data_IF_086706095930
#
_entry.id   IF_086706095930
#
_cell.length_a   1.000
_cell.length_b   1.000
_cell.length_c   1.000
_cell.angle_alpha   90.00
_cell.angle_beta   90.00
_cell.angle_gamma   90.00
#
_symmetry.space_group_name_H-M   'P 1'
#
loop_
_entity.id
_entity.type
_entity.pdbx_description
1 polymer ?
#
# COMPACT_ATOMS: atom_id res chain seq x y z
N UNK A 1 -16.60 16.32 1.16
CA UNK A 1 -17.15 16.70 0.21
C UNK A 1 -17.46 15.83 -1.54
N UNK A 2 -16.68 14.67 -1.65
CA UNK A 2 -17.11 13.72 -2.43
C UNK A 2 -18.67 13.52 -2.74
N UNK A 3 -18.68 12.91 -1.30
CA UNK A 3 -20.71 12.54 -1.27
C UNK A 3 -21.50 13.50 -1.27
N UNK A 4 -20.83 14.63 -1.16
CA UNK A 4 -21.66 16.30 -1.33
C UNK A 4 -22.05 16.63 -2.51
N UNK A 5 -20.98 16.37 -3.26
CA UNK A 5 -20.72 16.66 -5.09
C UNK A 5 -21.65 15.60 -5.62
N UNK A 6 -21.24 14.47 -5.48
CA UNK A 6 -21.68 13.30 -6.19
C UNK A 6 -22.66 12.07 -5.83
N UNK A 7 -23.15 12.34 -4.31
CA UNK A 7 -24.22 12.01 -3.79
C UNK A 7 -23.96 10.54 -3.32
N UNK A 8 -22.82 9.50 -3.75
CA UNK A 8 -22.10 8.52 -3.53
C UNK A 8 -20.64 8.32 -3.24
N UNK A 9 -20.31 7.30 -2.54
CA UNK A 9 -18.86 6.86 -2.79
C UNK A 9 -18.90 5.03 -2.98
N UNK A 10 -18.15 4.84 -3.77
CA UNK A 10 -18.11 3.69 -4.01
C UNK A 10 -17.05 3.37 -4.24
N UNK A 11 -15.72 3.78 -3.97
CA UNK A 11 -14.30 3.30 -3.45
C UNK A 11 -13.09 4.19 -3.03
N UNK A 12 -12.89 3.70 -1.88
CA UNK A 12 -11.18 4.67 -1.61
C UNK A 12 -9.82 3.61 -1.60
N UNK A 13 -9.32 4.82 -2.10
CA UNK A 13 -7.91 3.91 -2.85
C UNK A 13 -7.04 4.88 -1.75
N UNK A 14 -6.52 4.39 -0.48
CA UNK A 14 -5.29 4.79 0.04
C UNK A 14 -4.10 4.25 -0.35
N UNK A 15 -3.70 5.36 -1.32
CA UNK A 15 -2.15 5.34 -1.75
C UNK A 15 -1.19 6.29 -1.59
N UNK A 16 -1.44 7.43 -0.69
CA UNK A 16 -0.49 8.73 -0.03
C UNK A 16 0.11 7.89 0.88
N UNK A 17 2.07 8.56 0.69
CA UNK A 17 2.75 7.32 1.39
C UNK A 17 3.99 8.50 2.07
N UNK A 18 4.55 8.05 2.96
CA UNK A 18 5.51 8.95 3.19
C UNK A 18 6.58 7.71 3.50
N UNK A 19 8.13 8.05 2.43
CA UNK A 19 9.06 6.59 2.60
C UNK A 19 9.99 7.49 2.53
N UNK A 20 11.23 7.02 3.64
CA UNK A 20 12.57 7.23 3.75
C UNK A 20 13.48 6.79 5.02
N UNK A 21 14.55 6.79 4.75
CA UNK A 21 15.09 5.78 5.91
C UNK A 21 15.22 6.15 7.58
N UNK A 22 15.34 5.08 8.10
CA UNK A 22 15.45 5.20 9.30
C UNK A 22 16.53 4.44 10.04
N UNK A 23 17.10 4.45 9.86
CA UNK A 23 18.84 3.52 10.42
C UNK A 23 18.74 3.20 11.80
N UNK A 24 18.77 2.31 12.38
CA UNK A 24 18.32 1.78 13.91
C UNK A 24 19.87 2.23 14.72
N UNK A 25 19.40 3.30 15.44
CA UNK A 25 19.86 4.60 16.39
C UNK A 25 19.88 5.83 16.10
N UNK A 26 19.32 6.12 14.63
CA UNK A 26 18.78 7.18 14.45
C UNK A 26 17.68 7.85 14.77
N UNK A 27 16.51 6.62 14.69
CA UNK A 27 15.58 6.98 14.62
C UNK A 27 15.07 8.01 15.78
N UNK A 28 14.32 8.86 15.36
CA UNK A 28 13.43 9.91 16.14
C UNK A 28 11.73 10.01 16.18
N UNK A 29 11.16 10.25 17.32
CA UNK A 29 9.67 10.12 17.51
C UNK A 29 8.68 10.69 15.69
N UNK A 30 9.86 12.04 15.56
CA UNK A 30 9.33 12.77 14.43
C UNK A 30 9.65 11.78 13.24
N UNK A 31 9.99 11.19 12.44
CA UNK A 31 10.26 9.78 11.84
C UNK A 31 8.98 8.83 11.98
N UNK A 32 8.68 8.06 13.18
CA UNK A 32 7.88 7.54 13.76
C UNK A 32 6.05 8.53 13.34
N UNK A 33 6.09 9.26 13.76
CA UNK A 33 4.79 9.95 13.64
C UNK A 33 4.58 11.04 12.18
N UNK A 34 5.61 10.32 11.27
CA UNK A 34 5.31 10.91 9.86
C UNK A 34 4.67 9.20 9.04
N UNK A 35 5.77 8.36 9.28
CA UNK A 35 5.81 7.38 8.64
C UNK A 35 4.72 6.87 9.18
N UNK A 36 4.30 6.25 9.93
CA UNK A 36 3.10 5.45 11.16
C UNK A 36 1.72 6.73 10.34
N UNK A 37 2.21 7.73 10.97
CA UNK A 37 1.14 8.96 10.72
C UNK A 37 0.21 8.84 9.30
N UNK A 38 1.48 9.03 8.54
CA UNK A 38 0.71 8.79 6.73
C UNK A 38 0.47 7.53 6.03
N UNK A 39 1.20 6.49 7.09
CA UNK A 39 1.15 4.86 6.03
C UNK A 39 -0.23 3.92 6.93
N UNK A 40 -0.35 4.44 8.27
CA UNK A 40 -1.31 4.18 8.94
C UNK A 40 -2.88 4.61 9.34
N UNK A 41 -1.97 5.78 10.19
CA UNK A 41 -3.42 6.08 10.97
C UNK A 41 -4.23 6.72 9.74
N UNK A 42 -3.76 7.72 9.03
CA UNK A 42 -4.53 8.31 7.90
C UNK A 42 -5.64 7.11 7.13
N UNK A 43 -4.83 5.99 6.31
CA UNK A 43 -5.34 5.11 6.23
C UNK A 43 -6.88 4.61 7.08
N UNK A 44 -6.36 4.40 8.11
CA UNK A 44 -7.26 4.02 9.00
C UNK A 44 -8.67 5.02 9.59
N UNK A 45 -8.18 6.46 9.56
CA UNK A 45 -9.53 7.31 9.84
C UNK A 45 -10.63 7.58 8.91
N UNK A 46 -9.71 7.60 7.70
CA UNK A 46 -10.20 7.67 6.16
C UNK A 46 -11.04 7.08 5.86
N UNK A 47 -10.69 5.46 6.23
CA UNK A 47 -11.59 3.96 5.99
C UNK A 47 -12.85 4.23 7.19
N UNK A 48 -12.43 5.10 7.94
CA UNK A 48 -13.82 5.04 9.24
C UNK A 48 -14.81 5.99 8.58
N UNK A 49 -14.37 7.14 8.07
CA UNK A 49 -15.23 8.53 7.85
C UNK A 49 -15.81 7.75 6.40
N UNK A 50 -15.33 6.94 5.58
CA UNK A 50 -15.65 6.38 4.43
C UNK A 50 -16.35 5.20 4.28
N UNK A 51 -16.27 4.68 5.58
CA UNK A 51 -17.20 3.21 5.90
C UNK A 51 -19.02 3.61 5.78
N UNK A 52 -19.20 4.64 6.52
CA UNK A 52 -20.91 4.73 6.01
C UNK A 52 -21.45 5.15 4.62
N UNK A 53 -20.66 5.95 3.92
CA UNK A 53 -21.21 5.77 2.48
C UNK A 53 -20.81 4.90 1.31
N UNK A 54 -19.73 3.94 1.90
CA UNK A 54 -19.58 2.88 1.05
C UNK A 54 -20.37 1.53 1.52
N UNK A 55 -20.64 1.37 2.63
CA UNK A 55 -22.03 0.54 3.03
C UNK A 55 -23.43 0.81 2.18
N UNK A 56 -23.19 2.19 2.01
CA UNK A 56 -24.37 1.97 0.80
C UNK A 56 -24.22 1.78 -0.53
N UNK A 57 -23.42 1.54 -0.99
CA UNK A 57 -22.88 1.44 -2.27
C UNK A 57 -22.15 0.11 -2.24
N UNK A 58 -22.50 -0.62 -1.30
CA UNK A 58 -21.40 -1.84 -1.34
C UNK A 58 -20.39 -1.98 -2.29
N UNK A 59 -19.47 -0.73 -2.13
CA UNK A 59 -17.89 -0.36 -2.40
C UNK A 59 -17.21 -1.41 -2.00
N UNK A 60 -15.88 -0.71 -2.14
CA UNK A 60 -14.49 -1.30 -2.09
C UNK A 60 -13.34 -0.41 -1.52
N UNK A 61 -12.54 -0.70 -0.63
CA UNK A 61 -11.20 -0.30 -0.29
C UNK A 61 -10.30 -1.31 0.04
N UNK A 62 -9.06 0.01 -1.30
CA UNK A 62 -7.64 -0.64 -1.63
C UNK A 62 -6.72 0.38 -0.99
N UNK A 63 -6.03 -0.48 -0.52
CA UNK A 63 -4.86 -0.01 0.50
C UNK A 63 -3.43 -0.26 -0.36
N UNK A 64 -2.94 0.72 -0.44
CA UNK A 64 -1.16 0.82 -1.22
C UNK A 64 -0.43 0.43 -0.59
N UNK A 65 -0.26 -1.01 -0.14
CA UNK A 65 1.50 -1.23 0.90
C UNK A 65 2.41 -1.35 0.01
N UNK A 66 2.69 -2.46 0.74
CA UNK A 66 4.66 -2.57 -0.33
C UNK A 66 4.98 -3.82 -0.26
N UNK A 67 6.06 -4.62 -0.54
CA UNK A 67 6.14 -6.15 -0.65
C UNK A 67 6.87 -6.01 0.75
N UNK A 68 7.77 -5.00 0.94
CA UNK A 68 8.71 -4.86 2.21
C UNK A 68 7.74 -4.40 3.70
N UNK A 69 6.66 -4.87 3.49
CA UNK A 69 5.61 -5.09 4.61
C UNK A 69 5.92 -6.50 5.14
N UNK A 70 6.23 -7.38 4.49
CA UNK A 70 6.62 -8.96 4.52
C UNK A 70 8.16 -9.32 4.62
N UNK A 71 9.01 -8.41 3.56
CA UNK A 71 10.69 -8.02 3.46
C UNK A 71 11.03 -6.85 3.67
N UNK A 72 11.65 -7.31 5.11
CA UNK A 72 12.01 -5.71 5.44
C UNK A 72 13.23 -5.18 4.80
N UNK A 73 13.24 -3.64 4.49
CA UNK A 73 14.55 -3.51 3.70
C UNK A 73 15.46 -2.73 4.71
N UNK A 74 16.64 -2.67 4.91
CA UNK A 74 17.78 -2.44 5.75
C UNK A 74 17.53 -0.98 5.89
N UNK A 75 17.58 -0.48 6.84
CA UNK A 75 17.85 1.10 7.17
C UNK A 75 16.26 1.44 6.94
N UNK A 76 15.40 0.89 6.66
CA UNK A 76 14.15 1.44 6.88
C UNK A 76 12.62 0.48 7.61
N UNK A 77 13.05 0.69 8.89
CA UNK A 77 12.50 0.18 9.90
C UNK A 77 11.49 0.44 10.39
N UNK A 78 11.19 1.67 10.16
CA UNK A 78 9.87 2.44 10.77
C UNK A 78 8.68 2.53 9.73
N UNK A 79 9.29 2.62 8.59
CA UNK A 79 8.81 2.11 6.95
C UNK A 79 8.10 0.98 6.72
N UNK A 80 8.75 -0.17 7.34
CA UNK A 80 8.44 -1.51 7.11
C UNK A 80 7.45 -2.14 8.36
N UNK A 81 7.72 -1.34 9.24
CA UNK A 81 6.42 -1.48 10.23
C UNK A 81 5.61 -0.55 10.32
N UNK A 82 5.44 0.13 9.45
CA UNK A 82 4.29 1.12 9.14
C UNK A 82 3.32 0.64 8.17
N UNK A 83 3.79 -0.53 6.97
CA UNK A 83 3.44 -1.14 5.44
C UNK A 83 2.77 -2.66 6.35
N UNK A 84 3.65 -3.13 6.97
CA UNK A 84 3.26 -4.50 7.85
C UNK A 84 1.83 -4.07 9.02
N UNK A 85 2.03 -3.08 9.27
CA UNK A 85 0.47 -2.63 10.08
C UNK A 85 -0.73 -2.43 8.75
N UNK A 86 -0.46 -2.04 7.71
CA UNK A 86 -1.45 -1.59 6.83
C UNK A 86 -1.88 -2.72 6.83
N UNK A 87 -1.10 -3.77 6.25
CA UNK A 87 -1.41 -5.32 5.80
C UNK A 87 -2.45 -5.86 7.26
N UNK A 88 -2.05 -5.77 8.47
CA UNK A 88 -2.77 -5.72 9.31
C UNK A 88 -4.38 -5.23 9.50
N UNK A 89 -3.82 -3.72 8.85
CA UNK A 89 -4.75 -3.21 9.22
C UNK A 89 -6.38 -3.67 7.89
N UNK A 90 -5.86 -3.64 6.67
CA UNK A 90 -6.77 -4.31 5.80
C UNK A 90 -7.18 -5.42 6.41
N UNK A 91 -6.91 -6.32 6.97
CA UNK A 91 -7.53 -7.47 7.29
C UNK A 91 -8.80 -7.26 7.96
N UNK A 92 -8.39 -6.58 9.44
CA UNK A 92 -8.77 -6.04 10.43
C UNK A 92 -10.13 -5.19 9.48
N UNK A 93 -10.00 -4.26 8.92
CA UNK A 93 -11.09 -3.62 8.19
C UNK A 93 -11.94 -4.85 7.18
N UNK A 94 -11.61 -5.62 6.35
CA UNK A 94 -11.74 -6.21 6.08
C UNK A 94 -13.07 -7.26 6.48
N UNK A 95 -12.71 -7.74 7.85
CA UNK A 95 -13.48 -8.40 8.94
C UNK A 95 -14.92 -7.33 9.25
N UNK A 96 -14.43 -6.48 9.88
CA UNK A 96 -15.29 -5.19 10.10
C UNK A 96 -16.16 -4.94 9.56
N UNK A 97 -16.06 -4.55 8.24
CA UNK A 97 -16.96 -3.85 7.27
C UNK A 97 -17.69 -4.79 6.40
N UNK A 98 -17.46 -6.35 6.34
CA UNK A 98 -17.97 -7.31 5.37
C UNK A 98 -19.39 -7.14 6.70
N UNK A 99 -20.66 -7.98 5.47
CA UNK A 99 -20.57 -8.07 4.33
C UNK A 99 -21.04 -6.83 3.11
N UNK A 100 -21.05 -5.75 3.54
CA UNK A 100 -20.96 -4.46 2.33
C UNK A 100 -20.26 -3.50 2.15
N UNK A 101 -18.64 -3.90 2.83
CA UNK A 101 -17.73 -3.14 1.88
C UNK A 101 -16.50 -4.57 1.83
N UNK A 102 -15.94 -4.21 0.58
CA UNK A 102 -14.58 -5.85 0.65
C UNK A 102 -12.99 -4.35 1.12
N UNK A 103 -12.10 -5.33 1.54
CA UNK A 103 -11.59 -4.11 2.35
C UNK A 103 -10.05 -5.28 1.32
N UNK A 104 -9.03 -4.57 0.47
CA UNK A 104 -8.09 -5.65 0.27
C UNK A 104 -6.85 -4.33 -0.10
N UNK A 105 -5.60 -5.19 -0.74
CA UNK A 105 -4.64 -4.28 -0.58
C UNK A 105 -3.92 -5.08 -2.13
N UNK A 106 -2.74 -3.85 -2.73
CA UNK A 106 -2.01 -3.93 -3.73
C UNK A 106 -0.32 -3.91 -2.61
N UNK A 107 0.49 -4.85 -2.68
CA UNK A 107 1.85 -4.78 -2.86
C UNK A 107 2.61 -4.60 -3.67
N UNK A 108 3.55 -3.03 -4.16
CA UNK A 108 4.04 -2.90 -4.88
C UNK A 108 5.44 -3.04 -5.04
N UNK A 109 5.83 -3.64 -5.92
CA UNK A 109 7.94 -3.92 -5.83
C UNK A 109 8.48 -2.56 -6.41
N UNK A 110 9.16 -2.73 -7.01
CA UNK A 110 10.22 -1.20 -7.76
C UNK A 110 9.07 -0.51 -8.98
N UNK A 111 8.89 0.09 -8.23
CA UNK A 111 8.00 0.88 -9.75
C UNK A 111 8.40 2.07 -9.73
N UNK A 112 8.33 3.28 -8.76
CA UNK A 112 9.08 4.53 -8.82
C UNK A 112 10.23 4.85 -8.12
N UNK A 113 11.40 5.15 -8.82
CA UNK A 113 12.67 5.44 -7.55
C UNK A 113 12.48 6.94 -7.13
N UNK A 114 12.90 6.89 -5.89
CA UNK A 114 12.58 8.22 -5.06
C UNK A 114 13.86 8.69 -5.76
N UNK A 115 13.42 10.50 -6.59
CA UNK A 115 14.48 11.20 -7.32
C UNK A 115 15.94 11.68 -6.15
N UNK A 116 15.76 12.05 -4.69
CA UNK A 116 16.68 12.17 -3.96
C UNK A 116 17.13 10.95 -2.58
N UNK A 117 17.47 10.26 -3.08
CA UNK A 117 17.88 8.68 -2.84
C UNK A 117 18.53 7.72 -3.21
N UNK A 118 19.81 8.70 -2.39
CA UNK A 118 21.01 8.52 -2.49
C UNK A 118 21.16 6.17 -2.81
N UNK A 119 20.24 5.98 -2.05
CA UNK A 119 20.32 4.27 -1.76
C UNK A 119 19.97 3.76 -3.11
N UNK A 120 19.36 4.32 -3.98
CA UNK A 120 18.34 3.94 -5.47
C UNK A 120 19.40 4.72 -6.46
N UNK A 121 20.61 4.49 -6.20
CA UNK A 121 21.53 4.72 -7.51
C UNK A 121 21.63 3.97 -8.72
N UNK A 122 22.32 4.26 -9.96
CA UNK A 122 21.75 3.37 -10.89
C UNK A 122 22.73 2.27 -10.80
N UNK A 123 23.74 1.92 -10.34
CA UNK A 123 24.12 0.29 -9.97
C UNK A 123 23.11 -0.82 -8.90
N UNK A 124 22.53 0.15 -7.80
CA UNK A 124 21.61 -0.50 -7.03
C UNK A 124 20.61 -0.94 -8.08
N UNK A 125 19.84 -0.43 -8.91
CA UNK A 125 18.24 0.12 -9.58
C UNK A 125 18.88 -1.58 -10.18
N UNK A 126 19.90 -1.35 -10.81
CA UNK A 126 20.22 -2.39 -11.90
C UNK A 126 20.68 -3.51 -11.62
N UNK A 127 21.03 -3.80 -9.81
CA UNK A 127 21.11 -4.72 -9.49
C UNK A 127 19.80 -4.74 -8.96
N UNK A 128 18.40 -4.72 -8.41
CA UNK A 128 17.29 -5.04 -8.27
C UNK A 128 16.46 -5.51 -9.42
N UNK A 129 16.46 -4.71 -10.33
CA UNK A 129 15.83 -5.59 -11.62
C UNK A 129 16.40 -6.69 -11.68
N UNK A 130 17.85 -7.23 -11.97
CA UNK A 130 18.70 -8.26 -12.09
C UNK A 130 17.85 -9.40 -11.06
N UNK A 131 17.57 -9.08 -9.97
CA UNK A 131 17.27 -10.28 -8.95
C UNK A 131 15.73 -9.97 -8.86
N UNK A 132 15.01 -8.86 -9.51
CA UNK A 132 13.62 -9.12 -10.18
C UNK A 132 13.32 -10.58 -11.39
N UNK A 133 12.09 -11.57 -11.12
CA UNK A 133 12.18 -12.16 -12.11
C UNK A 133 11.76 -11.81 -13.67
N UNK A 134 10.80 -10.77 -13.52
CA UNK A 134 10.57 -10.03 -14.95
C UNK A 134 11.24 -9.38 -15.68
N UNK A 135 12.79 -9.43 -14.93
CA UNK A 135 13.88 -8.46 -15.64
C UNK A 135 13.22 -7.19 -15.42
N UNK A 136 12.32 -6.32 -15.27
CA UNK A 136 12.37 -5.32 -15.52
C UNK A 136 11.34 -4.42 -14.52
N UNK A 137 11.50 -3.40 -13.74
CA UNK A 137 10.58 -2.32 -13.23
C UNK A 137 9.18 -2.39 -13.52
N UNK A 138 8.37 -1.96 -12.58
CA UNK A 138 7.03 -2.09 -12.93
C UNK A 138 6.66 -0.45 -13.12
N UNK A 139 5.44 -0.37 -14.19
CA UNK A 139 4.95 0.88 -14.29
C UNK A 139 3.50 1.23 -12.94
N UNK A 140 3.38 2.26 -12.99
CA UNK A 140 2.36 2.81 -12.60
C UNK A 140 1.34 2.24 -12.65
N UNK A 141 0.74 1.79 -14.06
CA UNK A 141 -0.22 1.62 -14.31
C UNK A 141 -0.50 0.06 -14.11
N UNK A 142 0.63 -1.05 -14.58
CA UNK A 142 0.87 -2.32 -13.57
C UNK A 142 -0.06 -1.73 -11.95
N UNK A 143 0.27 -1.06 -11.57
CA UNK A 143 -0.61 -0.83 -9.99
C UNK A 143 -2.02 -0.67 -9.69
N UNK A 144 -2.34 0.49 -10.93
CA UNK A 144 -3.83 0.94 -11.40
C UNK A 144 -4.53 -0.31 -11.85
N UNK A 145 -3.89 -1.29 -12.76
CA UNK A 145 -4.32 -2.39 -13.19
C UNK A 145 -5.26 -3.53 -11.73
N UNK A 146 -4.09 -3.52 -11.05
CA UNK A 146 -4.31 -4.49 -9.76
C UNK A 146 -5.42 -3.58 -9.09
N UNK A 147 -5.43 -2.18 -8.50
CA UNK A 147 -6.45 -1.24 -8.03
C UNK A 147 -7.44 -1.89 -8.67
N UNK A 148 -7.90 -1.62 -9.71
CA UNK A 148 -8.85 -1.59 -10.67
C UNK A 148 -9.65 -3.24 -10.59
N UNK A 149 -8.64 -4.29 -10.84
CA UNK A 149 -9.34 -5.71 -10.71
C UNK A 149 -10.05 -5.24 -9.40
N UNK A 150 -9.16 -5.20 -8.04
CA UNK A 150 -9.90 -5.46 -6.58
C UNK A 150 -11.22 -4.75 -6.74
N UNK A 151 -11.67 -3.50 -6.93
CA UNK A 151 -12.63 -2.61 -6.76
C UNK A 151 -13.10 -3.36 -8.17
N UNK A 152 -13.08 -3.40 -8.71
CA UNK A 152 -14.19 -3.80 -10.12
C UNK A 152 -14.50 -5.26 -10.13
N UNK A 153 -13.56 -6.22 -10.47
CA UNK A 153 -13.60 -7.27 -11.05
C UNK A 153 -13.65 -8.62 -9.66
N UNK A 154 -13.07 -8.42 -8.66
CA UNK A 154 -13.18 -9.10 -7.66
C UNK A 154 -14.12 -9.26 -6.68
N UNK A 155 -15.75 -9.69 -6.81
CA UNK A 155 -16.58 -9.40 -5.81
C UNK A 155 -16.52 -10.51 -4.76
N UNK A 156 -15.80 -11.55 -4.74
CA UNK A 156 -15.66 -12.59 -3.69
C UNK A 156 -14.14 -12.77 -3.02
N UNK A 157 -13.24 -11.24 -3.00
CA UNK A 157 -12.03 -11.00 -2.48
C UNK A 157 -12.12 -9.91 -1.20
N UNK A 158 -11.96 -10.73 -0.59
CA UNK A 158 -11.85 -9.42 0.71
C UNK A 158 -10.63 -9.62 1.50
N UNK A 159 -9.85 -8.99 2.31
CA UNK A 159 -8.49 -9.48 3.00
C UNK A 159 -7.59 -9.71 2.82
N UNK A 160 -7.09 -9.76 1.41
CA UNK A 160 -5.88 -10.16 0.56
C UNK A 160 -5.14 -9.05 0.13
N UNK A 161 -3.89 -9.27 -0.15
CA UNK A 161 -2.72 -8.65 -0.60
C UNK A 161 -2.18 -8.92 -1.74
N UNK A 162 -2.45 -8.43 -3.06
CA UNK A 162 -1.54 -9.02 -4.21
C UNK A 162 -0.35 -8.14 -4.72
N UNK A 163 0.51 -8.85 -4.39
CA UNK A 163 2.12 -8.74 -4.68
C UNK A 163 2.05 -8.23 -6.60
N UNK A 164 2.24 -7.07 -6.54
CA UNK A 164 2.77 -6.11 -7.89
C UNK A 164 3.94 -6.13 -7.94
N UNK A 165 5.11 -7.26 -8.46
CA UNK A 165 6.19 -6.85 -7.90
C UNK A 165 7.37 -7.62 -8.92
N UNK A 166 6.89 -7.97 -10.48
CA UNK A 166 7.53 -9.04 -10.69
C UNK A 166 8.23 -10.11 -10.52
N UNK A 167 7.92 -10.55 -9.31
CA UNK A 167 8.43 -11.74 -8.79
C UNK A 167 9.28 -11.48 -7.96
N UNK A 168 9.43 -10.25 -7.37
CA UNK A 168 10.80 -9.83 -6.30
C UNK A 168 10.51 -10.56 -5.21
N UNK A 169 9.29 -10.44 -4.50
CA UNK A 169 9.29 -11.10 -3.32
C UNK A 169 9.48 -12.51 -3.27
N UNK A 170 9.69 -13.14 -4.08
CA UNK A 170 10.01 -14.76 -4.04
C UNK A 170 11.29 -14.99 -4.20
N UNK A 171 11.54 -14.10 -4.81
CA UNK A 171 13.47 -14.33 -5.42
C UNK A 171 14.90 -13.29 -4.11
N UNK A 172 13.98 -12.52 -3.11
CA UNK A 172 14.88 -11.84 -1.92
C UNK A 172 14.75 -12.57 -0.79
#
# INVERSE_FOLDING_TARGET
QTVMRFGRLDALVNNASSFFATPLGEIQLSHWDDLVGTNVRAPLFLSQAAAGPLRKSEGAIVNVTDIHAERPMRNYVVYSIAKAALTGLTRSLARELAPDVRVNAVAPGPILWPEDDETFDEVSRQRIISHTPLKREGEPDDIARAVRFLLEDAPYVTGETINVDGGRSIAI
#
